data_IF_852511628895
#
_entry.id   IF_852511628895
#
_cell.length_a   1.000
_cell.length_b   1.000
_cell.length_c   1.000
_cell.angle_alpha   90.00
_cell.angle_beta   90.00
_cell.angle_gamma   90.00
#
_symmetry.space_group_name_H-M   'P 1'
#
loop_
_entity.id
_entity.type
_entity.pdbx_description
1 polymer ?
#
# COMPACT_ATOMS: atom_id res chain seq x y z
N UNK A 1 22.00 -28.86 -41.72
CA UNK A 1 23.24 -28.25 -41.96
C UNK A 1 22.43 -26.55 -41.79
N UNK A 2 21.85 -26.08 -40.96
CA UNK A 2 23.07 -25.37 -39.96
C UNK A 2 22.87 -24.61 -38.64
N UNK A 3 23.57 -25.86 -37.45
CA UNK A 3 23.15 -25.22 -36.56
C UNK A 3 23.79 -23.90 -36.13
N UNK A 4 22.87 -23.07 -35.75
CA UNK A 4 23.21 -21.58 -35.03
C UNK A 4 22.78 -21.88 -33.79
N UNK A 5 23.95 -22.43 -32.94
CA UNK A 5 24.31 -22.18 -31.37
C UNK A 5 24.45 -20.61 -31.64
N UNK A 6 23.44 -19.52 -30.99
CA UNK A 6 23.62 -18.87 -30.09
C UNK A 6 23.68 -19.29 -28.57
N UNK A 7 24.55 -19.81 -27.95
CA UNK A 7 24.98 -19.84 -26.94
C UNK A 7 24.44 -18.22 -26.27
N UNK A 8 23.84 -18.11 -25.24
CA UNK A 8 23.42 -16.96 -24.32
C UNK A 8 24.45 -17.49 -23.23
N UNK A 9 25.37 -16.39 -23.05
CA UNK A 9 26.61 -16.31 -22.25
C UNK A 9 25.55 -16.33 -21.16
N UNK A 10 25.93 -17.48 -20.16
CA UNK A 10 25.33 -17.93 -18.87
C UNK A 10 25.33 -16.50 -18.00
N UNK A 11 26.79 -15.75 -18.01
CA UNK A 11 27.43 -14.87 -16.93
C UNK A 11 26.90 -14.00 -16.48
N UNK A 12 25.53 -13.16 -17.16
CA UNK A 12 24.41 -12.20 -16.71
C UNK A 12 23.04 -11.96 -16.61
N UNK A 13 22.99 -13.38 -15.51
CA UNK A 13 21.72 -13.28 -14.97
C UNK A 13 21.27 -13.02 -13.93
N UNK A 14 20.68 -11.83 -14.33
CA UNK A 14 19.99 -10.81 -13.62
C UNK A 14 18.88 -11.29 -13.02
N UNK A 15 18.36 -11.32 -11.63
CA UNK A 15 17.42 -11.99 -10.63
C UNK A 15 16.54 -12.33 -11.08
N UNK A 16 16.12 -10.98 -12.38
CA UNK A 16 14.59 -11.01 -13.08
C UNK A 16 14.95 -12.14 -13.92
N UNK A 17 15.65 -12.88 -14.83
CA UNK A 17 15.32 -13.73 -15.86
C UNK A 17 15.23 -15.30 -15.09
N UNK A 18 15.83 -14.79 -14.28
CA UNK A 18 15.69 -16.63 -13.09
C UNK A 18 14.47 -16.21 -12.35
N UNK A 19 13.75 -15.16 -12.37
CA UNK A 19 12.11 -15.16 -11.84
C UNK A 19 11.43 -15.31 -13.41
N UNK A 20 12.02 -15.03 -14.25
CA UNK A 20 10.97 -15.23 -15.60
C UNK A 20 11.09 -16.73 -16.08
N UNK A 21 12.12 -17.51 -16.27
CA UNK A 21 12.51 -19.13 -15.92
C UNK A 21 11.40 -19.77 -15.58
N UNK A 22 11.87 -19.35 -13.87
CA UNK A 22 10.31 -20.05 -12.63
C UNK A 22 9.15 -19.94 -13.53
N UNK A 23 8.66 -18.45 -13.62
CA UNK A 23 7.32 -18.37 -14.33
C UNK A 23 6.67 -19.11 -15.58
N UNK A 24 7.74 -19.40 -16.43
CA UNK A 24 7.51 -19.82 -17.82
C UNK A 24 7.26 -21.54 -17.40
N UNK A 25 8.06 -22.05 -16.41
CA UNK A 25 8.14 -23.48 -16.12
C UNK A 25 6.47 -23.60 -15.38
N UNK A 26 6.25 -23.04 -14.85
CA UNK A 26 5.20 -23.19 -13.80
C UNK A 26 3.66 -22.70 -14.92
N UNK A 27 2.97 -23.83 -15.75
CA UNK A 27 1.92 -23.79 -17.19
C UNK A 27 0.52 -22.87 -16.19
N UNK A 28 0.11 -23.16 -15.04
CA UNK A 28 -1.09 -22.78 -14.72
C UNK A 28 -0.73 -21.39 -14.37
N UNK A 29 0.29 -20.79 -13.71
CA UNK A 29 0.69 -19.49 -13.36
C UNK A 29 0.87 -19.28 -11.82
N UNK A 30 1.08 -18.61 -11.35
CA UNK A 30 1.81 -18.35 -9.79
C UNK A 30 1.22 -16.57 -9.34
N UNK A 31 1.38 -16.73 -7.68
CA UNK A 31 1.50 -15.54 -6.94
C UNK A 31 2.80 -15.07 -7.18
N UNK A 32 3.50 -13.81 -7.63
CA UNK A 32 4.69 -13.45 -7.11
C UNK A 32 4.66 -12.09 -5.86
N UNK A 33 5.51 -12.36 -5.20
CA UNK A 33 5.82 -11.18 -4.15
C UNK A 33 7.21 -10.10 -3.86
N UNK A 34 7.41 -9.69 -4.80
CA UNK A 34 8.60 -8.97 -4.87
C UNK A 34 8.62 -7.92 -3.74
N UNK A 35 10.04 -8.05 -3.12
CA UNK A 35 10.13 -6.61 -2.38
C UNK A 35 10.06 -5.38 -2.67
N UNK A 36 9.87 -4.39 -2.18
CA UNK A 36 9.55 -3.16 -2.97
C UNK A 36 10.93 -2.18 -3.41
N UNK A 37 10.74 -1.60 -4.56
CA UNK A 37 11.92 -1.54 -5.17
C UNK A 37 12.38 -2.17 -6.35
N UNK A 38 12.05 -3.48 -6.09
CA UNK A 38 12.92 -4.10 -7.22
C UNK A 38 11.81 -4.26 -8.53
N UNK A 39 11.55 -3.09 -8.62
CA UNK A 39 11.27 -2.51 -10.29
C UNK A 39 10.31 -3.48 -10.94
N UNK A 40 8.98 -4.08 -10.18
CA UNK A 40 7.96 -4.32 -10.92
C UNK A 40 7.82 -4.41 -12.40
N UNK A 41 7.31 -3.04 -12.39
CA UNK A 41 7.42 -2.74 -14.03
C UNK A 41 8.51 -3.73 -14.87
N UNK A 42 10.09 -3.23 -15.01
CA UNK A 42 10.47 -4.08 -15.47
C UNK A 42 10.64 -5.54 -15.69
N UNK A 43 10.46 -6.52 -14.75
CA UNK A 43 10.00 -7.74 -14.95
C UNK A 43 8.68 -7.74 -15.54
N UNK A 44 7.51 -6.83 -15.47
CA UNK A 44 6.59 -7.38 -16.49
C UNK A 44 6.37 -6.83 -17.98
N UNK A 45 7.06 -5.98 -17.92
CA UNK A 45 8.27 -5.73 -19.32
C UNK A 45 9.00 -6.90 -19.95
N UNK A 46 9.77 -7.33 -19.74
CA UNK A 46 10.79 -8.43 -19.94
C UNK A 46 9.27 -9.83 -20.22
N UNK A 47 9.00 -9.87 -19.10
CA UNK A 47 7.62 -10.63 -19.29
C UNK A 47 6.99 -10.98 -20.41
N UNK A 48 5.97 -9.58 -20.93
CA UNK A 48 5.62 -8.93 -22.08
C UNK A 48 6.19 -9.38 -23.72
N UNK A 49 7.50 -9.07 -23.59
CA UNK A 49 8.63 -9.53 -24.52
C UNK A 49 8.88 -10.59 -25.16
N UNK A 50 8.23 -11.52 -23.90
CA UNK A 50 8.80 -12.64 -23.89
C UNK A 50 7.48 -13.89 -24.90
N UNK A 51 6.36 -12.85 -24.75
CA UNK A 51 5.03 -13.62 -24.77
C UNK A 51 4.65 -13.20 -26.87
N UNK A 52 4.22 -14.40 -27.37
CA UNK A 52 4.82 -14.21 -29.00
C UNK A 52 3.03 -14.14 -29.06
N UNK A 53 2.78 -13.71 -30.41
CA UNK A 53 1.24 -13.58 -30.68
C UNK A 53 0.93 -15.07 -31.05
N UNK A 54 1.21 -16.21 -31.52
CA UNK A 54 1.09 -17.19 -31.50
C UNK A 54 0.47 -18.19 -30.42
N UNK A 55 0.69 -17.65 -29.32
CA UNK A 55 0.40 -17.99 -27.87
C UNK A 55 -1.02 -17.64 -27.88
N UNK A 56 -1.87 -16.47 -28.49
CA UNK A 56 -2.98 -16.27 -27.96
C UNK A 56 -2.86 -14.70 -27.39
N UNK A 57 -4.13 -14.22 -26.68
CA UNK A 57 -4.32 -12.88 -26.75
C UNK A 57 -4.17 -13.07 -25.14
N UNK A 58 -3.09 -11.76 -24.51
CA UNK A 58 -2.42 -11.82 -23.25
C UNK A 58 -3.25 -10.65 -22.34
N UNK A 59 -4.41 -10.90 -21.39
CA UNK A 59 -4.96 -9.88 -20.46
C UNK A 59 -4.12 -9.09 -19.53
N UNK A 60 -3.93 -7.83 -19.23
CA UNK A 60 -3.46 -6.99 -18.30
C UNK A 60 -4.63 -6.46 -17.22
N UNK A 61 -5.02 -6.61 -16.11
CA UNK A 61 -6.02 -6.32 -15.21
C UNK A 61 -4.94 -4.94 -14.65
N UNK A 62 -4.87 -3.77 -15.42
CA UNK A 62 -4.24 -2.98 -14.66
C UNK A 62 -5.26 -1.99 -13.79
N UNK A 63 -5.13 -1.33 -12.42
CA UNK A 63 -6.15 -0.35 -12.21
C UNK A 63 -5.86 0.72 -12.72
N UNK A 64 -6.83 1.72 -12.59
CA UNK A 64 -6.73 3.04 -13.05
C UNK A 64 -5.77 4.25 -12.88
N UNK A 65 -4.64 3.41 -12.44
CA UNK A 65 -3.13 3.98 -11.42
C UNK A 65 -2.68 4.31 -13.17
N UNK A 66 -2.09 5.25 -13.69
CA UNK A 66 -1.51 5.70 -14.73
C UNK A 66 -0.10 5.60 -14.86
N UNK A 67 0.53 5.66 -13.42
CA UNK A 67 1.90 5.05 -13.10
C UNK A 67 2.63 4.30 -13.22
N UNK A 68 1.92 3.22 -13.19
CA UNK A 68 2.62 1.70 -13.54
C UNK A 68 2.29 1.68 -15.13
N UNK A 69 1.32 1.74 -15.35
CA UNK A 69 1.56 1.48 -17.29
C UNK A 69 2.22 2.82 -17.94
N UNK A 70 2.65 3.47 -17.26
CA UNK A 70 3.61 4.39 -18.11
C UNK A 70 5.21 4.11 -17.55
N UNK A 71 5.17 3.56 -16.73
CA UNK A 71 6.64 2.92 -16.16
C UNK A 71 6.60 1.53 -17.01
N UNK A 72 5.61 0.43 -16.90
CA UNK A 72 5.82 -0.69 -18.10
C UNK A 72 5.83 -0.43 -19.71
N UNK A 73 5.03 0.67 -19.88
CA UNK A 73 5.03 1.16 -21.59
C UNK A 73 6.84 2.25 -21.82
N UNK A 74 7.26 2.64 -21.03
CA UNK A 74 8.89 3.25 -20.63
C UNK A 74 9.81 2.25 -20.89
N UNK A 75 9.50 1.18 -20.16
CA UNK A 75 10.66 0.22 -19.96
C UNK A 75 10.65 -0.66 -21.68
N UNK A 76 9.68 -0.89 -21.98
CA UNK A 76 8.57 -1.70 -23.25
C UNK A 76 10.22 -0.82 -24.17
N UNK A 77 9.83 0.44 -24.10
CA UNK A 77 10.09 1.32 -25.60
C UNK A 77 11.54 1.39 -25.42
N UNK A 78 12.21 0.97 -23.91
CA UNK A 78 13.61 1.01 -24.07
C UNK A 78 14.12 0.11 -24.01
N UNK A 79 13.41 -1.56 -23.74
CA UNK A 79 14.05 -2.60 -24.31
C UNK A 79 14.49 -2.67 -25.77
N UNK A 80 12.93 -2.40 -26.71
CA UNK A 80 13.09 -2.58 -27.77
C UNK A 80 12.47 -1.71 -28.96
N UNK A 81 13.39 -0.47 -29.09
CA UNK A 81 12.95 0.26 -30.19
C UNK A 81 12.73 -0.48 -31.61
N UNK A 82 12.33 -1.00 -31.76
CA UNK A 82 11.96 -2.10 -32.89
C UNK A 82 10.71 -2.45 -32.52
N UNK A 83 10.29 -2.71 -31.99
CA UNK A 83 8.78 -3.59 -31.27
C UNK A 83 7.77 -2.30 -31.34
N UNK A 84 6.86 -2.19 -32.10
CA UNK A 84 5.80 -1.46 -32.13
C UNK A 84 4.27 -1.93 -31.75
N UNK A 85 4.63 -2.76 -31.24
CA UNK A 85 3.31 -3.36 -30.49
C UNK A 85 3.25 -2.70 -28.88
N UNK A 86 3.34 -1.58 -29.02
CA UNK A 86 2.62 -1.09 -27.62
C UNK A 86 1.63 -1.87 -26.89
N UNK A 87 1.33 -1.95 -25.92
CA UNK A 87 0.20 -3.02 -25.41
C UNK A 87 -1.15 -1.89 -25.64
N UNK A 88 -1.78 -2.70 -26.12
CA UNK A 88 -3.12 -1.99 -26.70
C UNK A 88 -4.09 -1.66 -25.29
N UNK A 89 -4.60 -0.16 -25.32
CA UNK A 89 -5.55 -0.12 -24.19
C UNK A 89 -6.96 -0.09 -24.87
N UNK A 90 -7.94 -0.86 -23.80
CA UNK A 90 -9.23 -1.30 -24.37
C UNK A 90 -9.67 0.03 -23.63
N UNK A 91 -9.99 0.84 -23.55
CA UNK A 91 -11.24 1.85 -23.04
C UNK A 91 -12.76 1.31 -23.12
N UNK A 92 -13.17 2.12 -22.38
CA UNK A 92 -14.81 1.46 -22.55
C UNK A 92 -15.73 2.64 -23.47
N UNK A 93 -14.94 3.33 -24.30
CA UNK A 93 -15.27 4.40 -25.53
C UNK A 93 -14.96 3.82 -26.56
N UNK A 94 -14.24 2.70 -26.63
CA UNK A 94 -13.87 1.61 -28.16
C UNK A 94 -15.65 0.98 -28.02
N UNK A 95 -15.61 0.76 -29.87
CA UNK A 95 -17.06 0.08 -29.93
C UNK A 95 -16.74 -0.98 -29.43
N UNK A 96 -18.32 -2.02 -29.07
CA UNK A 96 -18.43 -3.78 -29.04
C UNK A 96 -17.09 -4.45 -30.37
N UNK A 97 -17.51 -4.36 -31.25
CA UNK A 97 -17.03 -4.92 -32.71
C UNK A 97 -15.49 -4.54 -32.61
N UNK A 98 -14.80 -3.61 -32.07
CA UNK A 98 -13.54 -3.10 -31.82
C UNK A 98 -12.62 -4.00 -30.96
N UNK A 99 -13.55 -4.00 -29.57
CA UNK A 99 -12.88 -4.83 -28.69
C UNK A 99 -12.59 -6.33 -28.95
N UNK A 100 -13.75 -7.17 -29.77
CA UNK A 100 -13.73 -8.16 -30.04
C UNK A 100 -12.56 -8.59 -30.79
N UNK A 101 -11.96 -7.79 -31.89
CA UNK A 101 -11.42 -7.65 -32.54
C UNK A 101 -9.94 -8.16 -32.09
N UNK A 102 -9.72 -6.92 -30.86
CA UNK A 102 -8.98 -6.72 -30.38
C UNK A 102 -8.19 -8.13 -29.33
N UNK A 103 -9.17 -8.85 -29.08
CA UNK A 103 -9.54 -9.97 -28.10
C UNK A 103 -9.07 -11.15 -29.02
N UNK A 104 -9.12 -11.43 -30.18
CA UNK A 104 -8.73 -11.91 -31.21
C UNK A 104 -7.36 -11.59 -31.61
N UNK A 105 -6.64 -10.80 -31.41
CA UNK A 105 -5.68 -10.31 -32.06
C UNK A 105 -4.46 -11.12 -31.45
N UNK A 106 -4.54 -11.70 -30.83
CA UNK A 106 -3.24 -12.19 -30.53
C UNK A 106 -2.26 -11.51 -29.42
N UNK A 107 -2.48 -9.68 -29.19
CA UNK A 107 -1.57 -9.19 -29.05
C UNK A 107 -2.11 -8.97 -27.40
N UNK A 108 -1.05 -7.78 -26.80
CA UNK A 108 -1.28 -7.55 -25.11
C UNK A 108 -1.99 -6.60 -25.03
N UNK A 109 -2.94 -6.90 -24.00
CA UNK A 109 -4.22 -5.40 -24.19
C UNK A 109 -4.23 -5.16 -22.28
N UNK A 110 -4.15 -3.89 -22.37
CA UNK A 110 -4.36 -3.45 -21.45
C UNK A 110 -5.88 -3.37 -20.43
N UNK A 111 -6.57 -4.00 -19.54
CA UNK A 111 -8.12 -3.68 -19.62
C UNK A 111 -8.27 -3.57 -18.15
N UNK A 112 -9.56 -2.68 -17.54
CA UNK A 112 -9.50 -2.15 -16.74
C UNK A 112 -10.64 -3.51 -16.16
N UNK A 113 -10.80 -3.93 -14.74
CA UNK A 113 -11.68 -5.28 -14.25
C UNK A 113 -13.03 -4.77 -14.59
N UNK A 114 -13.89 -3.84 -14.41
CA UNK A 114 -15.22 -2.97 -14.89
C UNK A 114 -15.10 -3.59 -16.51
N UNK A 115 -14.71 -3.53 -17.05
CA UNK A 115 -15.03 -3.60 -18.53
C UNK A 115 -14.81 -5.03 -18.48
N UNK A 116 -13.65 -5.69 -18.16
CA UNK A 116 -13.76 -7.00 -18.61
C UNK A 116 -14.65 -8.36 -18.23
N UNK A 117 -15.05 -8.17 -16.60
CA UNK A 117 -16.07 -8.36 -16.43
C UNK A 117 -17.74 -8.42 -17.37
N UNK A 118 -17.87 -6.99 -17.44
CA UNK A 118 -18.73 -6.63 -18.07
C UNK A 118 -19.21 -7.90 -19.56
N UNK A 119 -17.66 -7.83 -20.19
CA UNK A 119 -17.08 -8.83 -21.65
C UNK A 119 -17.53 -9.64 -21.52
N UNK A 120 -17.17 -10.74 -20.07
CA UNK A 120 -16.95 -11.64 -19.65
C UNK A 120 -18.96 -12.24 -19.31
N UNK A 121 -19.67 -11.71 -19.16
CA UNK A 121 -20.68 -11.89 -18.88
C UNK A 121 -21.62 -11.90 -19.70
N UNK A 122 -21.53 -10.75 -20.64
CA UNK A 122 -21.94 -10.58 -21.60
C UNK A 122 -21.57 -11.74 -22.79
N UNK A 123 -20.96 -12.45 -22.52
CA UNK A 123 -20.18 -13.30 -23.60
C UNK A 123 -19.69 -12.83 -24.78
N UNK A 124 -18.92 -11.54 -24.51
CA UNK A 124 -18.72 -11.03 -25.78
C UNK A 124 -16.77 -11.02 -26.16
N UNK A 125 -16.46 -12.32 -24.86
CA UNK A 125 -15.02 -12.32 -24.81
C UNK A 125 -14.73 -13.59 -25.41
N UNK A 126 -13.89 -14.01 -25.95
CA UNK A 126 -14.18 -15.33 -26.45
C UNK A 126 -12.37 -16.42 -25.60
N UNK A 127 -13.15 -16.41 -24.76
CA UNK A 127 -12.35 -17.34 -23.72
C UNK A 127 -10.90 -17.74 -23.66
N UNK A 128 -11.58 -18.90 -24.78
CA UNK A 128 -10.61 -20.03 -25.42
C UNK A 128 -9.23 -19.33 -26.37
N UNK A 129 -9.51 -17.88 -27.02
CA UNK A 129 -7.92 -17.67 -27.43
C UNK A 129 -7.40 -16.79 -26.47
N UNK A 130 -7.65 -16.63 -24.88
CA UNK A 130 -7.03 -16.00 -24.34
C UNK A 130 -5.75 -16.94 -23.71
N UNK A 131 -4.76 -16.66 -24.15
CA UNK A 131 -3.42 -17.32 -23.52
C UNK A 131 -3.49 -17.12 -21.92
N UNK A 132 -3.61 -16.19 -20.85
CA UNK A 132 -3.55 -16.13 -19.87
C UNK A 132 -3.97 -14.28 -19.61
N UNK A 133 -3.99 -14.35 -18.42
CA UNK A 133 -4.59 -12.90 -17.14
C UNK A 133 -3.11 -12.52 -16.40
N UNK A 134 -3.12 -11.23 -16.28
CA UNK A 134 -2.02 -10.67 -15.53
C UNK A 134 -2.62 -9.79 -13.76
N UNK A 135 -2.53 -9.86 -13.57
CA UNK A 135 -2.88 -9.39 -12.19
C UNK A 135 -1.78 -8.09 -11.66
N UNK A 136 -1.58 -6.65 -11.78
CA UNK A 136 -0.66 -6.18 -11.29
C UNK A 136 -0.40 -6.01 -9.60
N UNK A 137 -2.03 -5.55 -8.97
CA UNK A 137 -1.87 -5.40 -7.59
C UNK A 137 -2.30 -6.47 -6.62
N UNK A 138 -1.86 -7.77 -6.17
CA UNK A 138 -2.30 -8.54 -5.48
C UNK A 138 -2.67 -8.06 -4.73
N UNK A 139 -2.60 -6.85 -3.36
CA UNK A 139 -2.39 -6.97 -2.20
C UNK A 139 -4.03 -6.10 -2.66
N UNK A 140 -4.39 -5.18 -3.30
CA UNK A 140 -5.60 -5.27 -3.29
C UNK A 140 -6.57 -6.47 -3.56
N UNK A 141 -6.39 -7.34 -3.68
CA UNK A 141 -7.64 -8.27 -4.16
C UNK A 141 -7.76 -8.83 -2.79
N UNK A 142 -8.97 -8.57 -2.48
CA UNK A 142 -10.29 -9.58 -1.47
C UNK A 142 -10.63 -10.58 -1.73
N UNK A 143 -11.62 -11.12 -1.31
CA UNK A 143 -12.46 -12.76 -2.07
C UNK A 143 -14.02 -11.72 -2.64
N UNK A 144 -14.20 -10.41 -2.17
CA UNK A 144 -15.31 -9.62 -2.77
C UNK A 144 -14.84 -9.09 -3.85
N UNK A 145 -13.50 -8.68 -4.51
CA UNK A 145 -13.07 -8.31 -5.32
C UNK A 145 -13.73 -8.49 -7.04
N UNK A 146 -13.85 -7.88 -7.58
CA UNK A 146 -13.90 -8.13 -9.06
C UNK A 146 -12.52 -8.84 -9.54
N UNK A 147 -11.84 -8.51 -9.65
CA UNK A 147 -10.73 -9.51 -10.24
C UNK A 147 -11.06 -10.76 -9.34
N UNK A 148 -10.96 -11.49 -8.76
CA UNK A 148 -11.55 -12.77 -7.74
C UNK A 148 -12.70 -13.41 -8.48
N UNK A 149 -13.51 -12.47 -8.99
CA UNK A 149 -14.68 -12.98 -9.56
C UNK A 149 -14.11 -13.06 -10.99
N UNK A 150 -13.85 -12.27 -11.71
CA UNK A 150 -13.16 -12.76 -13.10
C UNK A 150 -12.82 -14.20 -13.31
N UNK A 151 -11.54 -14.26 -11.99
CA UNK A 151 -10.78 -15.67 -12.57
C UNK A 151 -11.87 -16.62 -12.01
N UNK A 152 -12.65 -16.36 -10.90
CA UNK A 152 -13.50 -17.46 -11.48
C UNK A 152 -14.21 -17.76 -12.06
N UNK A 153 -14.82 -16.39 -12.87
CA UNK A 153 -15.63 -17.16 -13.98
C UNK A 153 -14.28 -17.52 -15.32
N UNK A 154 -13.33 -16.99 -15.64
CA UNK A 154 -12.44 -16.54 -16.58
C UNK A 154 -11.54 -18.66 -16.53
N UNK A 155 -11.76 -18.67 -15.39
CA UNK A 155 -11.10 -20.25 -15.02
C UNK A 155 -12.36 -21.38 -15.27
N UNK A 156 -14.11 -21.12 -15.12
CA UNK A 156 -14.61 -22.30 -16.14
C UNK A 156 -14.79 -22.03 -17.15
N UNK A 157 -14.30 -20.69 -17.91
CA UNK A 157 -14.47 -21.09 -19.22
C UNK A 157 -13.11 -21.32 -19.75
N UNK A 158 -11.78 -21.14 -19.77
CA UNK A 158 -10.67 -21.20 -19.76
C UNK A 158 -9.89 -22.25 -18.86
N UNK A 159 -9.44 -23.04 -18.54
CA UNK A 159 -8.65 -24.25 -18.06
C UNK A 159 -7.09 -24.54 -18.05
N UNK A 160 -7.04 -24.01 -19.26
CA UNK A 160 -5.78 -23.98 -19.89
C UNK A 160 -4.81 -22.89 -19.36
N UNK A 161 -5.54 -21.24 -19.64
CA UNK A 161 -4.85 -20.47 -19.32
C UNK A 161 -4.26 -19.81 -17.78
N UNK A 162 -3.09 -19.50 -18.11
CA UNK A 162 -2.10 -19.42 -16.96
C UNK A 162 -3.08 -17.98 -16.36
N UNK A 163 -2.65 -18.05 -14.93
CA UNK A 163 -3.10 -16.87 -13.89
C UNK A 163 -1.87 -16.61 -13.36
N UNK A 164 -1.06 -15.45 -14.09
CA UNK A 164 0.31 -14.56 -13.18
C UNK A 164 -0.57 -13.37 -12.50
N UNK A 165 0.27 -13.11 -10.87
CA UNK A 165 -0.78 -12.07 -10.11
C UNK A 165 0.65 -11.87 -9.50
N UNK A 166 0.65 -10.14 -9.27
CA UNK A 166 2.14 -10.19 -8.82
C UNK A 166 1.43 -8.75 -8.32
N UNK A 167 2.84 -8.73 -6.69
CA UNK A 167 2.55 -7.46 -5.68
C UNK A 167 4.10 -7.02 -5.22
N UNK A 168 4.21 -5.84 -5.52
CA UNK A 168 5.53 -4.97 -5.20
C UNK A 168 5.17 -4.47 -3.62
N UNK A 169 4.44 -4.63 -2.98
CA UNK A 169 4.26 -4.44 -1.60
C UNK A 169 3.77 -5.66 -1.06
N UNK A 170 4.94 -5.92 -0.19
CA UNK A 170 4.76 -7.51 0.82
C UNK A 170 3.87 -7.28 2.00
N UNK A 171 4.38 -6.39 2.64
CA UNK A 171 3.77 -6.01 3.92
C UNK A 171 2.15 -5.82 4.31
N UNK A 172 1.94 -5.44 2.87
CA UNK A 172 0.51 -5.71 2.16
C UNK A 172 -0.49 -6.72 2.68
N UNK A 173 0.64 -7.73 2.27
CA UNK A 173 -0.27 -9.32 2.26
C UNK A 173 -0.11 -10.36 3.26
N UNK A 174 0.66 -9.64 4.50
CA UNK A 174 1.12 -9.70 6.10
C UNK A 174 -0.15 -9.83 6.48
N UNK A 175 -0.47 -8.07 5.79
CA UNK A 175 -1.55 -7.60 6.63
C UNK A 175 -3.20 -8.32 7.14
N UNK A 176 -3.31 -8.52 8.72
CA UNK A 176 -4.44 -9.70 8.97
C UNK A 176 -4.62 -11.10 8.71
N UNK A 177 -4.87 -11.54 9.29
CA UNK A 177 -5.50 -13.26 9.25
C UNK A 177 -5.23 -14.08 8.03
N UNK A 178 -4.30 -14.45 7.36
CA UNK A 178 -3.85 -15.26 6.54
C UNK A 178 -3.98 -14.96 4.96
N UNK A 179 -4.07 -13.58 4.98
CA UNK A 179 -4.31 -12.66 3.65
C UNK A 179 -3.72 -13.62 2.53
N UNK A 180 -2.70 -13.44 2.22
CA UNK A 180 -1.95 -14.39 1.49
C UNK A 180 -2.48 -15.48 0.84
N UNK A 181 -2.83 -16.79 1.63
CA UNK A 181 -3.49 -17.89 1.76
C UNK A 181 -5.17 -17.46 1.12
N UNK A 182 -5.92 -16.55 1.75
CA UNK A 182 -6.91 -16.25 1.04
C UNK A 182 -6.68 -15.96 -0.69
N UNK A 183 -6.35 -14.58 -0.67
CA UNK A 183 -5.78 -14.75 -1.93
C UNK A 183 -5.36 -15.52 -2.89
N UNK A 184 -4.72 -16.45 -2.63
CA UNK A 184 -4.47 -17.74 -3.47
C UNK A 184 -5.79 -18.69 -4.17
N UNK A 185 -6.45 -18.50 -2.56
CA UNK A 185 -7.55 -19.59 -3.00
C UNK A 185 -8.85 -18.83 -3.12
N UNK A 186 -9.00 -17.48 -3.27
CA UNK A 186 -9.95 -16.63 -4.09
C UNK A 186 -9.54 -16.88 -5.77
N UNK A 187 -7.77 -16.74 -6.19
CA UNK A 187 -7.49 -16.52 -7.50
C UNK A 187 -6.98 -18.48 -7.60
N UNK A 188 -7.47 -19.35 -7.59
CA UNK A 188 -7.00 -20.71 -7.51
C UNK A 188 -5.49 -20.41 -8.19
N UNK A 189 -4.63 -20.41 -7.57
CA UNK A 189 -3.59 -20.48 -7.61
C UNK A 189 -2.88 -21.52 -6.04
N UNK A 190 -1.89 -22.33 -6.84
CA UNK A 190 -1.17 -23.03 -6.07
C UNK A 190 -0.34 -22.62 -5.70
N UNK A 191 0.81 -22.19 -6.74
CA UNK A 191 2.13 -21.69 -6.17
C UNK A 191 2.76 -20.18 -5.94
N UNK A 192 3.30 -20.16 -4.58
CA UNK A 192 3.83 -18.95 -4.32
C UNK A 192 4.88 -18.40 -4.72
N UNK A 193 5.58 -17.65 -5.35
CA UNK A 193 7.08 -17.25 -5.67
C UNK A 193 7.28 -15.63 -4.67
N UNK A 194 8.09 -15.83 -3.47
CA UNK A 194 8.87 -15.28 -2.89
C UNK A 194 10.08 -14.66 -3.29
N UNK A 195 10.35 -13.07 -3.58
CA UNK A 195 11.82 -12.88 -3.73
C UNK A 195 12.12 -11.36 -2.51
N UNK A 196 12.22 -11.62 -1.68
CA UNK A 196 13.09 -10.28 -0.74
C UNK A 196 14.15 -10.35 -0.77
N UNK A 197 14.77 -8.94 -0.69
CA UNK A 197 15.87 -8.51 -1.09
C UNK A 197 17.34 -9.32 -0.75
N UNK A 198 16.98 -10.38 0.61
CA UNK A 198 18.23 -10.80 0.91
C UNK A 198 17.91 -12.41 0.23
N UNK A 199 17.23 -12.86 -0.96
CA UNK A 199 17.68 -13.76 -1.77
C UNK A 199 18.52 -13.71 -2.65
N UNK A 200 19.41 -14.82 -3.00
CA UNK A 200 21.16 -14.69 -3.00
C UNK A 200 21.19 -14.48 -4.45
N UNK A 201 20.14 -14.26 -5.43
CA UNK A 201 20.40 -13.55 -6.48
C UNK A 201 20.24 -12.11 -6.95
N UNK A 202 19.27 -12.00 -5.72
CA UNK A 202 19.07 -10.38 -5.54
C UNK A 202 20.17 -9.83 -4.95
N UNK A 203 20.39 -10.32 -3.86
CA UNK A 203 21.87 -9.99 -2.89
C UNK A 203 22.66 -9.31 -4.00
N UNK A 204 23.22 -10.81 -4.49
CA UNK A 204 23.96 -10.42 -5.36
C UNK A 204 24.19 -9.38 -6.23
N UNK A 205 23.41 -8.84 -7.07
CA UNK A 205 22.95 -8.25 -7.71
C UNK A 205 22.91 -6.82 -7.20
N UNK A 206 22.20 -6.60 -5.90
CA UNK A 206 22.20 -5.01 -5.25
C UNK A 206 23.81 -4.73 -4.49
N UNK A 207 24.85 -6.16 -4.68
CA UNK A 207 25.84 -5.70 -4.26
C UNK A 207 26.65 -5.28 -4.83
N UNK A 208 26.23 -5.96 -6.29
CA UNK A 208 27.84 -5.45 -7.43
C UNK A 208 27.93 -3.91 -7.43
N UNK A 209 27.14 -2.80 -7.60
CA UNK A 209 27.17 -1.36 -7.45
C UNK A 209 26.99 -0.52 -6.19
N UNK A 210 26.87 -0.79 -4.69
CA UNK A 210 26.07 -0.17 -3.69
C UNK A 210 26.22 1.16 -3.62
N UNK A 211 25.02 1.60 -3.52
CA UNK A 211 25.47 3.31 -3.27
C UNK A 211 26.31 3.65 -1.92
N UNK A 212 27.74 4.48 -2.12
CA UNK A 212 27.97 5.06 -1.14
C UNK A 212 26.86 6.16 0.16
N UNK A 213 26.30 5.25 1.35
CA UNK A 213 25.72 5.88 2.06
C UNK A 213 26.49 6.72 3.42
N UNK A 214 26.56 8.11 3.44
CA UNK A 214 27.21 8.56 4.71
C UNK A 214 26.11 8.76 5.87
N UNK A 215 25.80 8.11 6.56
CA UNK A 215 24.77 8.41 7.91
C UNK A 215 25.46 9.87 8.97
N UNK A 216 24.70 10.31 8.29
CA UNK A 216 24.95 12.38 9.15
C UNK A 216 23.73 12.10 10.32
N UNK A 217 24.29 11.84 11.74
CA UNK A 217 23.30 12.16 12.98
C UNK A 217 22.77 13.19 13.45
N UNK A 218 21.44 13.49 13.29
CA UNK A 218 21.29 15.11 13.73
C UNK A 218 20.69 15.25 15.18
N UNK A 219 20.93 15.06 16.33
CA UNK A 219 20.33 15.01 17.44
C UNK A 219 19.51 15.97 17.42
N UNK A 220 17.98 15.74 18.02
CA UNK A 220 16.82 16.70 18.29
C UNK A 220 17.28 17.96 18.96
N UNK A 221 16.63 19.43 19.31
CA UNK A 221 17.08 20.08 20.33
C UNK A 221 16.15 19.53 21.74
N UNK A 222 17.08 19.99 22.72
CA UNK A 222 15.89 20.00 23.99
C UNK A 222 14.49 19.89 24.03
N UNK A 223 14.13 20.63 23.71
CA UNK A 223 12.39 21.60 23.42
C UNK A 223 11.85 20.72 22.30
N UNK A 224 12.58 20.48 21.74
CA UNK A 224 11.91 18.87 20.74
C UNK A 224 12.08 18.13 21.25
N UNK A 225 13.00 17.79 21.99
CA UNK A 225 12.24 16.10 22.59
C UNK A 225 11.60 16.31 23.81
N UNK A 226 11.02 17.62 24.40
CA UNK A 226 10.16 17.49 25.61
C UNK A 226 9.34 17.30 24.65
N UNK A 227 8.77 18.08 23.39
CA UNK A 227 7.45 18.34 23.09
C UNK A 227 6.85 16.87 22.46
N UNK A 228 8.37 16.38 21.53
CA UNK A 228 8.10 14.73 21.58
C UNK A 228 7.84 13.96 22.44
N UNK A 229 8.44 13.84 23.76
CA UNK A 229 8.02 13.14 24.67
C UNK A 229 6.60 13.70 25.25
N UNK A 230 6.07 14.56 25.40
CA UNK A 230 4.83 14.76 25.80
C UNK A 230 3.99 14.53 24.41
N UNK A 231 4.23 14.59 23.63
CA UNK A 231 2.77 14.09 22.53
C UNK A 231 3.00 12.23 22.89
N UNK A 232 4.27 11.67 23.13
CA UNK A 232 4.49 9.72 22.68
C UNK A 232 3.21 9.73 24.02
N UNK A 233 4.15 10.27 25.39
CA UNK A 233 2.62 10.22 26.60
C UNK A 233 1.56 10.18 26.58
N UNK A 234 0.78 11.51 26.09
CA UNK A 234 -0.47 11.22 25.54
C UNK A 234 -1.11 10.20 24.34
N UNK A 235 -0.20 10.19 23.55
CA UNK A 235 -1.07 8.61 22.49
C UNK A 235 -0.41 7.35 23.83
N UNK A 236 0.24 7.86 24.39
CA UNK A 236 0.16 6.21 25.35
C UNK A 236 -1.13 6.30 26.20
N UNK A 237 -1.69 7.55 26.39
CA UNK A 237 -2.90 7.11 27.12
C UNK A 237 -4.07 7.13 26.55
N UNK A 238 -3.94 7.92 25.50
CA UNK A 238 -5.34 7.41 24.64
C UNK A 238 -5.77 5.79 24.43
N UNK A 239 -4.38 5.31 23.52
CA UNK A 239 -4.03 3.78 23.52
C UNK A 239 -4.74 2.96 25.14
N UNK A 240 -4.24 3.10 25.99
CA UNK A 240 -4.95 3.06 27.39
C UNK A 240 -6.29 2.80 26.93
N UNK A 241 -7.03 4.06 27.02
CA UNK A 241 -8.26 4.34 27.15
C UNK A 241 -8.85 3.57 25.99
N UNK A 242 -8.48 3.49 24.66
CA UNK A 242 -9.15 3.10 23.65
C UNK A 242 -9.00 1.14 24.08
N UNK A 243 -7.66 0.72 24.58
CA UNK A 243 -7.90 -0.83 25.04
C UNK A 243 -8.73 -1.15 25.62
N UNK A 244 -9.32 -0.05 26.74
CA UNK A 244 -10.40 -0.94 27.54
C UNK A 244 -11.75 -1.24 27.11
N UNK A 245 -11.89 -1.02 25.39
CA UNK A 245 -12.83 -1.13 24.77
C UNK A 245 -13.29 -2.79 24.67
N UNK A 246 -12.57 -3.32 24.56
CA UNK A 246 -12.41 -5.22 24.38
C UNK A 246 -12.70 -5.22 22.99
N UNK A 247 -13.47 -3.82 21.84
CA UNK A 247 -13.44 -4.55 20.36
C UNK A 247 -12.38 -4.27 19.81
N UNK A 248 -11.02 -3.98 20.07
CA UNK A 248 -9.67 -3.65 19.44
C UNK A 248 -8.78 -5.04 19.83
N UNK A 249 -8.12 -5.23 19.08
CA UNK A 249 -6.55 -6.41 19.07
C UNK A 249 -5.73 -5.36 19.87
N UNK A 250 -5.17 -6.49 21.11
CA UNK A 250 -4.96 -5.29 21.82
C UNK A 250 -3.32 -5.70 21.43
N UNK A 251 -2.73 -6.81 20.67
CA UNK A 251 -1.39 -6.74 19.87
C UNK A 251 -0.69 -6.38 19.14
N UNK A 252 -1.71 -5.04 18.13
CA UNK A 252 -1.36 -4.50 17.06
C UNK A 252 -1.18 -2.72 17.66
N UNK A 253 -1.74 -2.53 19.04
CA UNK A 253 -2.26 -1.20 19.85
C UNK A 253 -0.80 -1.42 20.93
N UNK A 254 0.09 -0.91 20.05
CA UNK A 254 1.90 -0.53 20.86
C UNK A 254 1.61 0.83 20.01
N UNK A 255 2.81 1.71 21.34
CA UNK A 255 3.23 2.39 20.95
C UNK A 255 3.99 2.77 19.70
N UNK A 256 5.04 1.77 19.86
CA UNK A 256 5.71 2.11 18.69
C UNK A 256 5.21 1.23 17.13
N UNK A 257 3.62 0.60 17.37
CA UNK A 257 3.05 0.57 16.24
C UNK A 257 2.16 1.91 15.54
N UNK A 258 2.31 2.32 16.82
CA UNK A 258 1.33 3.82 16.67
C UNK A 258 2.22 5.27 16.20
N UNK A 259 3.62 4.63 16.08
CA UNK A 259 4.11 5.28 15.16
C UNK A 259 4.38 5.13 13.89
N UNK A 260 4.58 4.52 13.15
CA UNK A 260 4.53 4.04 12.31
C UNK A 260 2.95 5.03 11.24
N UNK A 261 3.23 4.84 9.62
CA UNK A 261 2.54 5.61 9.20
C UNK A 261 1.03 4.57 8.21
N UNK A 262 1.39 2.95 9.14
CA UNK A 262 0.58 1.70 8.90
C UNK A 262 -0.50 1.62 9.51
N UNK A 263 0.00 2.57 11.06
CA UNK A 263 -0.98 2.46 12.03
C UNK A 263 -2.93 3.11 12.19
N UNK A 264 -2.80 3.73 11.41
CA UNK A 264 -3.75 4.54 10.59
C UNK A 264 -5.01 3.20 9.61
N UNK A 265 -4.26 2.72 8.93
CA UNK A 265 -4.83 1.35 8.20
C UNK A 265 -5.05 -0.06 9.06
N UNK A 266 -4.40 -0.06 10.09
CA UNK A 266 -4.61 -1.13 10.99
C UNK A 266 -6.07 -0.88 11.75
N UNK A 267 -5.87 0.70 12.19
CA UNK A 267 -6.94 0.76 13.34
C UNK A 267 -8.38 0.70 12.47
N UNK A 268 -8.00 1.36 11.07
CA UNK A 268 -9.30 1.53 10.28
C UNK A 268 -9.77 -0.13 10.18
N UNK A 269 -8.96 -0.97 9.58
CA UNK A 269 -9.40 -1.84 9.23
C UNK A 269 -10.37 -2.75 10.34
N UNK A 270 -9.54 -2.63 11.82
CA UNK A 270 -10.33 -3.21 12.92
C UNK A 270 -11.66 -2.91 13.31
N UNK A 271 -11.94 -1.03 13.14
CA UNK A 271 -12.69 -0.19 13.45
C UNK A 271 -14.05 -0.04 12.17
N UNK A 272 -13.45 -0.04 11.13
CA UNK A 272 -14.81 0.43 10.23
C UNK A 272 -15.78 -0.61 10.20
N UNK A 273 -15.56 -1.86 10.47
CA UNK A 273 -16.75 -3.24 10.36
C UNK A 273 -17.55 -2.74 11.51
N UNK A 274 -17.39 -2.04 12.60
CA UNK A 274 -18.16 -1.98 13.55
C UNK A 274 -18.43 -0.39 14.01
N UNK A 275 -17.98 0.68 13.16
CA UNK A 275 -18.06 1.73 12.95
C UNK A 275 -19.02 2.61 13.93
N UNK A 276 -20.35 1.80 13.46
CA UNK A 276 -21.51 2.07 13.38
C UNK A 276 -22.20 2.34 15.10
N UNK A 277 -21.19 1.22 15.57
CA UNK A 277 -21.19 0.37 17.06
C UNK A 277 -20.97 1.60 18.08
N UNK A 278 -19.57 2.16 17.31
CA UNK A 278 -18.60 2.85 18.60
C UNK A 278 -19.61 4.04 19.03
N UNK A 279 -19.33 3.74 20.65
CA UNK A 279 -19.07 4.93 21.12
C UNK A 279 -18.49 6.47 20.40
N UNK A 280 -19.24 7.67 20.88
CA UNK A 280 -18.77 8.88 20.26
C UNK A 280 -17.16 8.95 21.20
N UNK A 281 -16.93 8.42 22.33
CA UNK A 281 -15.87 8.81 23.11
C UNK A 281 -14.71 7.95 22.33
N UNK A 282 -15.01 6.78 22.03
CA UNK A 282 -13.94 5.65 20.95
C UNK A 282 -13.36 6.52 19.63
N UNK A 283 -14.85 7.15 19.07
CA UNK A 283 -14.10 7.70 17.90
C UNK A 283 -13.37 9.26 17.91
N UNK A 284 -13.32 9.81 18.92
CA UNK A 284 -13.17 10.99 19.33
C UNK A 284 -11.70 10.10 19.71
N UNK A 285 -11.34 9.49 20.49
CA UNK A 285 -9.79 9.16 20.48
C UNK A 285 -9.23 8.68 19.15
N UNK A 286 -9.77 8.31 18.19
CA UNK A 286 -9.14 7.48 16.91
C UNK A 286 -9.04 9.11 16.15
N UNK A 287 -9.59 9.98 16.44
CA UNK A 287 -9.38 10.84 15.76
C UNK A 287 -8.49 12.21 16.85
N UNK A 288 -8.13 11.94 17.68
CA UNK A 288 -7.04 12.67 18.34
C UNK A 288 -5.77 11.66 18.34
N UNK A 289 -5.37 10.55 18.03
CA UNK A 289 -4.12 9.84 17.81
C UNK A 289 -4.00 10.39 16.73
N UNK A 290 -5.30 10.27 15.78
CA UNK A 290 -4.13 11.08 14.34
C UNK A 290 -3.73 12.44 13.68
N UNK A 291 -4.47 13.10 15.29
CA UNK A 291 -4.14 14.33 15.39
C UNK A 291 -2.60 14.39 15.71
N UNK A 292 -2.18 13.73 16.93
CA UNK A 292 -0.89 13.72 17.70
C UNK A 292 -0.06 12.97 16.52
N UNK A 293 -0.68 11.89 15.78
CA UNK A 293 0.53 11.33 14.77
C UNK A 293 0.90 12.48 13.97
N UNK A 294 0.24 13.24 13.85
CA UNK A 294 0.45 14.54 12.71
C UNK A 294 1.42 15.36 13.11
N UNK A 295 1.16 15.86 15.02
CA UNK A 295 2.00 16.37 15.21
C UNK A 295 3.19 15.64 15.71
N UNK A 296 3.61 14.85 15.72
CA UNK A 296 4.88 14.03 15.49
C UNK A 296 5.34 14.29 14.28
N UNK A 297 4.82 14.30 13.31
CA UNK A 297 5.74 14.43 11.55
C UNK A 297 5.53 16.17 11.77
N UNK A 298 4.99 16.95 11.87
CA UNK A 298 5.12 18.36 11.85
C UNK A 298 6.28 19.10 12.71
N UNK A 299 6.35 18.11 13.86
CA UNK A 299 7.49 18.82 14.65
C UNK A 299 8.78 18.70 13.95
N UNK A 300 9.04 17.87 12.98
CA UNK A 300 10.00 17.48 12.87
C UNK A 300 10.48 18.47 11.20
N UNK A 301 9.10 18.45 10.14
CA UNK A 301 8.86 18.59 8.85
C UNK A 301 9.02 20.45 8.97
N UNK A 302 8.24 20.70 9.69
CA UNK A 302 7.91 22.33 9.89
C UNK A 302 8.68 23.38 10.85
N UNK A 303 9.27 24.60 10.38
CA UNK A 303 9.28 25.63 11.16
C UNK A 303 8.64 25.64 12.28
N UNK A 304 9.11 26.62 13.36
CA UNK A 304 8.80 26.61 14.52
C UNK A 304 7.34 27.52 14.62
N UNK A 305 7.51 28.52 13.96
CA UNK A 305 6.20 29.40 13.44
C UNK A 305 5.07 28.71 13.47
N UNK A 306 5.01 27.58 11.69
CA UNK A 306 4.07 27.65 11.24
C UNK A 306 3.72 26.09 12.46
N UNK A 307 4.45 25.92 13.11
CA UNK A 307 4.41 24.76 13.77
C UNK A 307 3.32 25.13 15.35
N UNK A 308 3.67 26.46 15.71
CA UNK A 308 3.43 27.15 16.54
C UNK A 308 1.80 27.39 16.20
N UNK A 309 1.75 28.23 15.13
CA UNK A 309 0.05 28.48 15.05
C UNK A 309 -0.51 27.25 14.39
N UNK A 310 -0.28 25.82 13.76
CA UNK A 310 -0.94 24.91 13.65
C UNK A 310 -1.20 24.49 15.21
N UNK A 311 -0.43 24.63 16.49
CA UNK A 311 -1.13 24.66 17.41
C UNK A 311 -1.72 25.30 18.17
N UNK A 312 -1.85 26.49 17.95
CA UNK A 312 -2.95 27.40 18.28
C UNK A 312 -4.36 27.27 17.12
N UNK A 313 -4.32 26.72 15.97
CA UNK A 313 -5.80 26.58 15.36
C UNK A 313 -6.24 25.53 16.19
N UNK A 314 -5.38 24.43 16.45
CA UNK A 314 -5.84 23.11 17.00
C UNK A 314 -6.68 23.45 18.64
N UNK A 315 -5.99 24.40 19.53
CA UNK A 315 -6.31 24.87 20.46
C UNK A 315 -7.27 25.89 20.11
N UNK A 316 -7.73 26.67 19.23
CA UNK A 316 -9.29 27.66 19.26
C UNK A 316 -10.29 26.31 18.81
N UNK A 317 -10.00 25.34 17.89
CA UNK A 317 -11.25 24.18 17.58
C UNK A 317 -11.46 23.54 18.96
N UNK A 318 -10.31 23.39 19.49
CA UNK A 318 -11.23 22.37 21.17
C UNK A 318 -11.70 23.16 21.91
N UNK A 319 -11.36 24.83 22.12
CA UNK A 319 -12.32 25.68 22.44
C UNK A 319 -13.33 25.84 22.53
N UNK A 320 -13.61 25.53 21.12
CA UNK A 320 -15.81 25.83 20.19
C UNK A 320 -16.28 24.55 20.93
N UNK A 321 -15.56 23.11 20.46
CA UNK A 321 -15.84 21.88 21.02
C UNK A 321 -16.32 21.92 22.10
N UNK A 322 -15.77 21.87 23.29
CA UNK A 322 -16.19 21.86 24.75
C UNK A 322 -17.17 23.32 24.93
N UNK A 323 -17.59 23.84 23.96
CA UNK A 323 -18.73 24.87 24.47
C UNK A 323 -19.49 24.28 24.02
N UNK A 324 -19.73 23.85 23.32
CA UNK A 324 -20.74 23.09 22.38
C UNK A 324 -21.23 21.83 23.32
N UNK A 325 -20.09 21.34 23.54
CA UNK A 325 -21.00 19.79 24.61
C UNK A 325 -20.86 20.18 26.03
N UNK A 326 -20.21 21.19 26.47
CA UNK A 326 -21.12 22.00 27.86
C UNK A 326 -22.46 22.57 27.73
N UNK A 327 -22.72 22.97 26.50
CA UNK A 327 -24.51 23.34 26.70
C UNK A 327 -25.60 21.91 26.21
N UNK A 328 -24.89 20.89 26.29
CA UNK A 328 -25.58 18.96 26.05
C UNK A 328 -25.28 18.50 27.18
N UNK A 329 -24.53 18.74 28.24
CA UNK A 329 -23.97 18.01 29.62
C UNK A 329 -24.22 18.69 30.86
N UNK A 330 -25.17 18.42 31.47
CA UNK A 330 -24.90 19.09 33.02
C UNK A 330 -25.06 17.25 33.36
N UNK A 331 -23.84 16.60 33.53
CA UNK A 331 -24.16 15.65 34.54
C UNK A 331 -22.46 15.82 35.04
N UNK A 332 -22.19 15.47 36.52
CA UNK A 332 -21.15 16.11 37.37
C UNK A 332 -20.44 14.59 37.12
N UNK A 333 -20.43 13.47 36.87
CA UNK A 333 -19.38 12.34 36.53
C UNK A 333 -18.61 13.24 35.31
N UNK A 334 -19.18 13.56 34.31
CA UNK A 334 -18.06 14.43 33.31
C UNK A 334 -17.55 15.22 33.37
N UNK A 335 -17.70 16.10 34.53
CA UNK A 335 -17.35 17.17 34.51
C UNK A 335 -15.73 16.74 35.05
N UNK A 336 -15.65 15.85 36.33
CA UNK A 336 -14.48 15.02 37.04
C UNK A 336 -13.41 14.59 35.93
N UNK A 337 -13.84 13.87 34.93
CA UNK A 337 -13.13 13.64 33.46
C UNK A 337 -12.29 14.99 32.55
N UNK A 338 -13.22 15.79 32.26
CA UNK A 338 -13.00 17.19 31.38
C UNK A 338 -12.19 17.65 32.69
N UNK A 339 -11.99 17.79 33.87
CA UNK A 339 -11.44 18.09 34.69
C UNK A 339 -9.83 18.12 34.70
N UNK A 340 -9.59 16.31 34.77
CA UNK A 340 -8.66 15.32 34.83
C UNK A 340 -7.65 15.02 33.44
N UNK A 341 -8.63 15.33 32.02
CA UNK A 341 -7.74 15.34 31.24
C UNK A 341 -7.50 16.91 30.44
N UNK A 342 -8.01 17.73 30.72
CA UNK A 342 -7.91 19.51 30.72
C UNK A 342 -6.67 19.65 32.21
N UNK A 343 -6.84 19.02 33.50
CA UNK A 343 -5.50 19.18 34.09
C UNK A 343 -4.35 18.71 33.49
N UNK A 344 -4.22 17.49 32.77
CA UNK A 344 -3.28 17.11 32.95
C UNK A 344 -2.81 17.80 31.13
N UNK A 345 -3.51 18.18 30.48
CA UNK A 345 -3.21 19.04 29.43
C UNK A 345 -2.70 20.74 29.59
N UNK A 346 -3.14 21.14 30.98
CA UNK A 346 -2.52 22.26 30.88
C UNK A 346 -1.61 22.26 31.66
N UNK A 347 -2.10 20.79 32.99
CA UNK A 347 -0.23 21.07 33.58
C UNK A 347 0.78 20.44 32.72
N UNK A 348 0.83 19.90 31.37
CA UNK A 348 1.42 19.67 30.47
C UNK A 348 2.19 20.88 30.24
N UNK A 349 1.08 21.68 29.54
CA UNK A 349 1.49 23.22 29.40
C UNK A 349 1.91 24.13 29.87
N UNK A 350 1.80 23.89 31.41
CA UNK A 350 2.14 24.93 32.54
C UNK A 350 3.39 24.51 32.33
N UNK A 351 3.92 23.43 32.37
CA UNK A 351 5.35 22.81 32.50
C UNK A 351 6.48 22.95 31.46
N UNK A 352 5.77 22.70 30.09
CA UNK A 352 6.25 22.88 28.98
C UNK A 352 6.57 24.29 28.64
N UNK A 353 6.14 25.49 29.63
CA UNK A 353 6.24 27.10 29.77
C UNK A 353 6.92 27.45 30.98
N UNK A 354 6.92 26.39 31.90
CA UNK A 354 7.97 27.14 33.20
C UNK A 354 9.40 26.40 32.49
N UNK A 355 9.35 25.19 31.96
CA UNK A 355 10.43 24.85 31.27
C UNK A 355 11.04 25.75 30.11
N UNK A 356 10.55 26.42 29.89
CA UNK A 356 10.84 27.55 28.32
C UNK A 356 11.52 28.71 29.36
N UNK A 357 10.52 29.19 30.38
CA UNK A 357 10.96 30.15 30.92
C UNK A 357 11.87 30.49 32.25
N UNK A 358 12.10 28.99 32.95
CA UNK A 358 13.16 29.14 33.63
C UNK A 358 14.47 28.88 33.18
N UNK A 359 14.85 29.42 31.74
CA UNK A 359 16.37 29.42 31.11
C UNK A 359 16.61 30.98 31.30
N UNK A 360 17.43 30.75 32.40
CA UNK A 360 17.99 32.44 32.76
C UNK A 360 18.69 33.27 31.74
N UNK A 361 18.68 33.03 30.42
CA UNK A 361 18.70 33.80 28.80
C UNK A 361 17.76 34.43 28.69
N UNK A 362 16.60 34.65 28.94
CA UNK A 362 15.01 35.57 28.86
C UNK A 362 15.23 36.85 29.77
N UNK A 363 16.07 36.34 31.17
CA UNK A 363 15.48 37.76 31.92
C UNK A 363 16.73 38.86 31.69
N UNK A 364 17.74 39.08 30.81
CA UNK A 364 18.63 40.49 30.25
C UNK A 364 18.06 40.52 29.08
N UNK A 365 17.40 41.05 28.38
CA UNK A 365 17.57 42.23 27.45
C UNK A 365 16.40 42.66 26.79
#
# INVERSE_FOLDING_TARGET
MTQGSNTLHLEDLSHLKYLELKLLEDTNGGLVILSSGLSLSKLISSLLLLHSTSQGTLLILSPSSATLKSKINFHLKTLNPQFYQVPVEITADLPVNHRHSLYSSGSVCFITPRILIVDLLTNKLPASIISGLIILNAHSVSETSTEAFIVRIFRSLNRSAFVRVFSDRPQAMVSGFAKAERTMKCLHIRKLHLWPRFQVYVSQELEQDPPDVVDIRVPMSKYMMGIQKAIVEVMGACLKEMRKTNKVDVEDLTVENGLFKSFDEIVRRQLDPIWHTLGKQTKQLVSDLKTLRKLLDYLVRYDAVTYLKYLDTLRVSESFRTISEKKKMIDDEALGFIANSLGIFIFALVIAYHLVIADPKYEAN
#
